data_IF_238803028808
#
_entry.id   IF_238803028808
#
_cell.length_a   1.000
_cell.length_b   1.000
_cell.length_c   1.000
_cell.angle_alpha   90.00
_cell.angle_beta   90.00
_cell.angle_gamma   90.00
#
_symmetry.space_group_name_H-M   'P 1'
#
loop_
_entity.id
_entity.type
_entity.pdbx_description
1 polymer ?
#
# COMPACT_ATOMS: atom_id res chain seq x y z
N UNK A 1 -14.40 -24.83 0.11
CA UNK A 1 -14.63 -23.13 0.23
C UNK A 1 -14.81 -22.43 -0.80
N UNK A 2 -15.76 -21.96 -1.55
CA UNK A 2 -16.42 -20.81 -2.36
C UNK A 2 -15.41 -19.79 -1.55
N UNK A 3 -14.60 -18.98 -2.52
CA UNK A 3 -14.47 -17.41 -2.11
C UNK A 3 -15.39 -16.91 -2.24
N UNK A 4 -16.30 -16.23 -1.12
CA UNK A 4 -17.38 -15.49 -1.24
C UNK A 4 -16.96 -14.08 -1.87
N UNK A 5 -17.83 -13.58 -2.82
CA UNK A 5 -17.71 -12.67 -3.63
C UNK A 5 -17.35 -10.94 -3.04
N UNK A 6 -16.27 -10.58 -3.07
CA UNK A 6 -16.01 -9.05 -2.81
C UNK A 6 -17.24 -8.31 -2.10
N UNK A 7 -17.31 -7.91 -1.29
CA UNK A 7 -18.45 -7.22 -0.61
C UNK A 7 -18.51 -5.89 -1.63
N UNK A 8 -19.77 -5.77 -2.38
CA UNK A 8 -20.13 -4.54 -3.32
C UNK A 8 -19.90 -3.04 -3.00
N UNK A 9 -19.72 -3.31 -1.39
CA UNK A 9 -19.84 -1.89 -0.64
C UNK A 9 -17.95 -1.36 -0.77
N UNK A 10 -17.68 -2.40 -0.53
CA UNK A 10 -15.99 -2.04 -0.55
C UNK A 10 -14.84 -1.11 -1.61
N UNK A 11 -15.49 -1.73 -2.69
CA UNK A 11 -14.64 -1.37 -4.00
C UNK A 11 -14.99 0.26 -4.39
N UNK A 12 -16.30 0.91 -4.01
CA UNK A 12 -16.79 2.20 -4.55
C UNK A 12 -15.57 3.03 -3.41
N UNK A 13 -15.88 2.79 -1.91
CA UNK A 13 -15.10 3.40 -1.33
C UNK A 13 -13.39 3.53 -1.71
N UNK A 14 -12.98 2.31 -1.84
CA UNK A 14 -11.94 2.22 -1.73
C UNK A 14 -10.63 2.71 -2.95
N UNK A 15 -11.86 2.74 -3.81
CA UNK A 15 -11.68 3.74 -5.35
C UNK A 15 -11.75 5.06 -4.75
N UNK A 16 -12.57 5.75 -4.67
CA UNK A 16 -12.72 6.90 -4.08
C UNK A 16 -11.39 7.92 -3.20
N UNK A 17 -11.36 6.97 -2.29
CA UNK A 17 -10.38 6.78 -1.06
C UNK A 17 -8.68 6.79 -1.43
N UNK A 18 -8.64 5.70 -2.38
CA UNK A 18 -7.10 5.83 -3.55
C UNK A 18 -6.85 7.49 -4.32
N UNK A 19 -8.10 7.61 -5.29
CA UNK A 19 -8.39 9.07 -5.75
C UNK A 19 -7.87 10.16 -4.61
N UNK A 20 -8.23 10.45 -3.34
CA UNK A 20 -8.03 11.34 -2.85
C UNK A 20 -6.90 11.61 -1.63
N UNK A 21 -6.22 10.40 -1.46
CA UNK A 21 -4.88 9.97 -1.67
C UNK A 21 -3.48 10.43 -2.66
N UNK A 22 -4.04 9.89 -3.91
CA UNK A 22 -3.37 9.92 -5.16
C UNK A 22 -3.02 11.58 -5.03
N UNK A 23 -4.36 12.16 -5.18
CA UNK A 23 -4.26 13.44 -5.46
C UNK A 23 -4.01 14.63 -4.29
N UNK A 24 -4.04 13.95 -2.92
CA UNK A 24 -3.21 14.61 -1.81
C UNK A 24 -1.31 14.67 -2.32
N UNK A 25 -1.09 13.54 -2.59
CA UNK A 25 0.16 13.22 -2.74
C UNK A 25 1.33 13.51 -3.91
N UNK A 26 0.58 13.24 -5.35
CA UNK A 26 0.85 13.23 -6.58
C UNK A 26 0.19 15.40 -7.04
N UNK A 27 -0.82 15.60 -6.44
CA UNK A 27 -1.86 16.27 -7.25
C UNK A 27 -2.45 16.24 -8.38
N UNK A 28 -3.35 16.69 -9.07
CA UNK A 28 -4.36 16.43 -9.77
C UNK A 28 -3.79 15.74 -10.85
N UNK A 29 -4.29 14.49 -11.38
CA UNK A 29 -3.82 13.36 -11.86
C UNK A 29 -3.41 14.21 -13.84
N UNK A 30 -2.40 14.02 -14.58
CA UNK A 30 -2.27 14.93 -15.90
C UNK A 30 -1.53 13.97 -16.55
N UNK A 31 -2.35 13.72 -18.29
CA UNK A 31 -2.09 12.94 -18.92
C UNK A 31 -0.30 13.19 -19.23
N UNK A 32 -0.07 11.82 -19.30
CA UNK A 32 1.67 11.31 -19.95
C UNK A 32 2.15 11.70 -18.65
N UNK A 33 1.74 12.27 -17.20
CA UNK A 33 2.32 12.44 -16.72
C UNK A 33 2.38 11.31 -15.22
N UNK A 34 3.49 10.62 -14.62
CA UNK A 34 3.31 9.36 -14.13
C UNK A 34 3.18 9.90 -12.46
N UNK A 35 2.41 9.26 -11.42
CA UNK A 35 2.31 9.75 -10.03
C UNK A 35 3.65 9.09 -9.80
N UNK A 36 4.65 10.44 -8.75
CA UNK A 36 5.55 10.49 -8.48
C UNK A 36 6.24 9.17 -7.07
N UNK A 37 4.94 9.50 -6.15
CA UNK A 37 4.67 8.97 -4.68
C UNK A 37 4.13 7.72 -5.03
N UNK A 38 4.49 6.42 -4.51
CA UNK A 38 3.54 5.36 -4.65
C UNK A 38 3.06 5.01 -3.10
N UNK A 39 1.80 4.38 -3.22
CA UNK A 39 1.43 4.32 -1.75
C UNK A 39 0.26 2.69 -1.67
N UNK A 40 0.22 2.07 -0.66
CA UNK A 40 -0.86 1.07 -0.23
C UNK A 40 -1.60 1.57 0.49
N UNK A 41 -2.65 1.25 0.48
CA UNK A 41 -3.78 1.25 1.42
C UNK A 41 -4.32 -0.04 1.83
N UNK A 42 -4.07 -0.18 3.14
CA UNK A 42 -4.91 -2.06 3.63
C UNK A 42 -5.99 -1.76 4.53
N UNK A 43 -6.64 -2.24 4.96
CA UNK A 43 -7.76 -1.89 5.47
C UNK A 43 -8.46 -3.34 5.85
N UNK A 44 -8.75 -3.54 7.14
CA UNK A 44 -9.54 -4.82 7.33
C UNK A 44 -10.27 -4.02 8.62
N UNK A 45 -11.68 -5.03 9.09
CA UNK A 45 -11.83 -4.88 10.56
C UNK A 45 -11.21 -4.81 11.48
N UNK A 46 -11.45 -4.25 12.70
CA UNK A 46 -10.54 -4.76 13.59
C UNK A 46 -11.18 -5.84 14.35
N UNK A 47 -9.68 -6.50 14.93
CA UNK A 47 -9.63 -7.72 15.54
C UNK A 47 -10.65 -8.91 14.73
N UNK A 48 -10.41 -8.86 13.13
CA UNK A 48 -10.76 -10.02 12.34
C UNK A 48 -9.65 -10.29 11.90
N UNK A 49 -8.35 -9.64 11.78
CA UNK A 49 -7.00 -9.79 11.08
C UNK A 49 -6.58 -11.44 11.00
N UNK A 50 -6.62 -11.71 12.12
CA UNK A 50 -5.99 -13.36 12.18
C UNK A 50 -7.08 -13.93 11.38
N UNK A 51 -6.38 -14.97 10.49
CA UNK A 51 -7.10 -15.61 9.42
C UNK A 51 -8.32 -15.09 8.88
N UNK A 52 -8.97 -14.00 8.99
CA UNK A 52 -9.49 -13.26 7.62
C UNK A 52 -8.31 -12.36 6.32
N UNK A 53 -9.65 -11.60 6.13
CA UNK A 53 -9.30 -11.14 4.28
C UNK A 53 -8.81 -9.59 4.53
N UNK A 54 -7.68 -9.37 4.14
CA UNK A 54 -7.41 -7.81 3.75
C UNK A 54 -7.33 -7.16 2.86
N UNK A 55 -8.28 -5.98 2.87
CA UNK A 55 -8.37 -5.56 1.45
C UNK A 55 -7.23 -4.64 1.50
N UNK A 56 -7.12 -4.27 0.12
CA UNK A 56 -6.06 -3.78 -0.28
C UNK A 56 -6.17 -2.41 -1.44
N UNK A 57 -5.68 -1.71 -1.78
CA UNK A 57 -5.41 -0.39 -3.14
C UNK A 57 -4.19 0.05 -3.10
N UNK A 58 -3.74 0.22 -4.26
CA UNK A 58 -2.30 1.14 -4.28
C UNK A 58 -2.75 1.78 -5.80
N UNK A 59 -1.72 3.02 -5.97
CA UNK A 59 -1.87 3.50 -7.12
C UNK A 59 -0.44 2.89 -7.91
N UNK A 60 0.42 2.01 -7.39
CA UNK A 60 1.37 1.74 -8.05
C UNK A 60 1.26 0.18 -8.64
N UNK A 61 1.97 -0.76 -9.59
CA UNK A 61 1.72 -1.82 -10.20
C UNK A 61 2.14 -2.97 -8.66
N UNK A 62 1.09 -4.40 -8.69
CA UNK A 62 1.52 -5.25 -7.68
C UNK A 62 2.80 -5.01 -7.51
N UNK A 63 4.07 -5.31 -8.25
CA UNK A 63 5.42 -5.53 -8.21
C UNK A 63 5.89 -4.10 -7.03
N UNK A 64 5.74 -3.04 -7.51
CA UNK A 64 5.66 -2.02 -6.61
C UNK A 64 5.05 -1.77 -4.78
N UNK A 65 4.09 -2.29 -4.88
CA UNK A 65 3.57 -2.69 -3.48
C UNK A 65 3.49 -3.83 -2.83
N UNK A 66 4.63 -5.00 -3.64
CA UNK A 66 4.83 -5.93 -3.12
C UNK A 66 6.22 -5.40 -2.28
N UNK A 67 7.20 -5.06 -2.96
CA UNK A 67 8.34 -4.00 -2.77
C UNK A 67 8.15 -3.12 -1.24
N UNK A 68 7.29 -2.51 -1.35
CA UNK A 68 6.85 -1.11 -0.08
C UNK A 68 6.68 -2.58 0.89
N UNK A 69 5.68 -3.19 0.78
CA UNK A 69 4.97 -4.05 2.00
C UNK A 69 6.93 -4.93 2.20
N UNK A 70 7.58 -5.35 1.63
CA UNK A 70 8.35 -6.31 2.21
C UNK A 70 9.34 -5.93 3.32
N UNK A 71 9.94 -4.00 2.38
CA UNK A 71 10.58 -3.26 2.97
C UNK A 71 9.81 -2.73 4.23
N UNK A 72 9.02 -2.36 4.54
CA UNK A 72 7.61 -2.22 5.96
C UNK A 72 8.03 -3.42 6.69
N UNK A 73 7.50 -4.54 6.42
CA UNK A 73 8.08 -5.64 7.22
C UNK A 73 9.21 -5.93 7.85
N UNK A 74 10.29 -5.44 7.01
CA UNK A 74 11.63 -6.11 7.27
C UNK A 74 12.23 -4.58 8.27
N UNK A 75 11.62 -3.78 8.17
CA UNK A 75 11.41 -2.62 9.28
C UNK A 75 10.87 -2.98 10.87
N UNK A 76 9.61 -3.15 10.47
CA UNK A 76 8.92 -3.31 11.63
C UNK A 76 9.52 -4.87 12.20
N UNK A 77 9.95 -5.39 11.68
CA UNK A 77 10.43 -6.85 12.48
C UNK A 77 12.34 -6.66 12.77
N UNK A 78 12.72 -5.83 12.44
CA UNK A 78 13.82 -5.04 13.23
C UNK A 78 15.02 -5.79 12.27
N UNK A 79 14.63 -5.97 11.38
CA UNK A 79 15.70 -6.76 10.46
C UNK A 79 16.38 -5.17 9.11
N UNK A 80 16.75 -4.28 9.99
CA UNK A 80 17.72 -3.29 9.60
C UNK A 80 19.45 -3.53 10.23
N UNK A 81 19.88 -4.47 9.07
CA UNK A 81 21.27 -4.59 8.99
C UNK A 81 21.82 -2.38 9.87
N UNK A 82 22.71 -2.44 10.34
CA UNK A 82 23.00 -1.29 10.37
C UNK A 82 23.44 -0.68 9.60
N UNK A 83 23.34 0.95 9.56
CA UNK A 83 24.38 1.37 8.41
C UNK A 83 25.71 1.56 8.67
N UNK A 84 26.15 0.71 7.60
CA UNK A 84 27.69 0.95 7.59
C UNK A 84 28.35 2.00 8.12
N UNK A 85 28.42 2.92 9.10
CA UNK A 85 29.56 3.42 9.44
C UNK A 85 30.70 3.87 8.47
N UNK A 86 30.81 4.86 7.82
CA UNK A 86 32.18 4.93 6.98
C UNK A 86 31.51 5.26 5.52
N UNK A 87 31.70 6.68 5.64
CA UNK A 87 32.06 7.69 4.54
C UNK A 87 31.88 8.91 4.61
N UNK A 88 32.79 9.30 5.44
CA UNK A 88 33.13 10.42 5.70
C UNK A 88 34.49 10.79 5.05
N UNK A 89 34.51 11.33 4.02
CA UNK A 89 35.48 11.87 3.39
C UNK A 89 34.92 13.04 2.58
#
# INVERSE_FOLDING_TARGET
MNPEPIQDEHPRLMNMLAHAIDEALNGPRQPGIPPRIGFVLLVSEFGQIEGGRVNYISNGERDSMLAMCREYLARAEGRYHEPKEGLAQ
#
